data_IF_344080439908
#
_entry.id   IF_344080439908
#
_cell.length_a   1.000
_cell.length_b   1.000
_cell.length_c   1.000
_cell.angle_alpha   90.00
_cell.angle_beta   90.00
_cell.angle_gamma   90.00
#
_symmetry.space_group_name_H-M   'P 1'
#
loop_
_entity.id
_entity.type
_entity.pdbx_description
1 polymer ?
#
# COMPACT_ATOMS: atom_id res chain seq x y z
N UNK A 1 4.18 -16.94 19.80
CA UNK A 1 3.02 -16.03 20.58
C UNK A 1 3.11 -15.02 19.05
N UNK A 2 1.89 -14.58 18.31
CA UNK A 2 1.64 -14.41 17.30
C UNK A 2 1.82 -12.61 17.65
N UNK A 3 3.31 -12.00 17.15
CA UNK A 3 3.19 -10.46 17.26
C UNK A 3 2.52 -9.59 16.62
N UNK A 4 0.95 -10.17 16.17
CA UNK A 4 -0.12 -9.68 15.32
C UNK A 4 -0.94 -9.25 16.44
N UNK A 5 -1.65 -8.20 16.30
CA UNK A 5 -3.06 -7.72 17.08
C UNK A 5 -4.41 -8.50 17.40
N UNK A 6 -4.82 -8.54 18.03
CA UNK A 6 -6.12 -9.36 18.09
C UNK A 6 -7.25 -8.69 17.10
N UNK A 7 -7.49 -9.65 16.14
CA UNK A 7 -8.33 -9.21 14.97
C UNK A 7 -9.43 -8.83 15.55
N UNK A 8 -10.35 -9.40 16.85
CA UNK A 8 -11.69 -8.90 17.18
C UNK A 8 -12.04 -7.85 17.81
N UNK A 9 -10.47 -7.56 18.51
CA UNK A 9 -10.22 -5.96 18.88
C UNK A 9 -9.93 -4.96 18.47
N UNK A 10 -10.97 -4.10 18.10
CA UNK A 10 -10.81 -3.27 16.90
C UNK A 10 -9.84 -1.76 17.23
N UNK A 11 -9.56 -1.51 18.72
CA UNK A 11 -9.12 -0.81 19.30
C UNK A 11 -7.07 -1.42 19.26
N UNK A 12 -6.78 -2.28 18.67
CA UNK A 12 -5.46 -2.52 18.46
C UNK A 12 -4.98 -2.09 16.94
N UNK A 13 -6.31 -1.77 16.17
CA UNK A 13 -5.80 -1.01 14.50
C UNK A 13 -6.15 0.14 14.82
N UNK A 14 -5.50 1.15 13.06
CA UNK A 14 -5.50 2.17 13.19
C UNK A 14 -7.08 2.26 12.94
N UNK A 15 -7.87 3.68 13.89
CA UNK A 15 -9.48 3.81 13.52
C UNK A 15 -9.60 4.68 12.98
N UNK A 16 -8.61 5.79 12.50
CA UNK A 16 -8.57 6.64 11.16
C UNK A 16 -8.19 6.62 10.02
N UNK A 17 -8.59 6.87 9.06
CA UNK A 17 -7.42 6.75 7.45
C UNK A 17 -6.11 7.35 7.83
N UNK A 18 -6.15 8.60 8.48
CA UNK A 18 -4.88 9.28 8.48
C UNK A 18 -3.71 8.97 9.98
N UNK A 19 -4.17 8.16 10.33
CA UNK A 19 -3.45 7.40 11.84
C UNK A 19 -2.20 6.85 11.03
N UNK A 20 -2.36 6.14 10.02
CA UNK A 20 -0.96 5.79 9.14
C UNK A 20 -0.97 6.35 8.07
N UNK A 21 0.37 6.97 7.11
CA UNK A 21 0.63 7.21 5.99
C UNK A 21 0.63 5.60 5.12
N UNK A 22 0.16 5.76 4.03
CA UNK A 22 0.33 5.00 3.05
C UNK A 22 1.19 3.86 2.78
N UNK A 23 2.58 4.52 3.09
CA UNK A 23 4.07 3.46 3.46
C UNK A 23 3.93 2.66 4.70
N UNK A 24 3.52 2.78 5.65
CA UNK A 24 2.77 2.40 6.49
C UNK A 24 1.31 1.58 6.64
N UNK A 25 0.95 1.81 5.99
CA UNK A 25 -0.29 0.79 5.24
C UNK A 25 0.37 -0.52 4.55
N UNK A 26 1.28 0.13 3.37
CA UNK A 26 1.54 -1.17 2.44
C UNK A 26 2.80 -1.90 3.28
N UNK A 27 3.50 -1.12 4.68
CA UNK A 27 4.36 -2.38 5.35
C UNK A 27 3.19 -3.28 6.13
N UNK A 28 1.83 -2.97 7.01
CA UNK A 28 1.09 -3.67 7.42
C UNK A 28 0.92 -4.67 6.85
N UNK A 29 0.65 -4.40 5.44
CA UNK A 29 0.14 -5.81 4.39
C UNK A 29 1.68 -6.82 4.17
N UNK A 30 2.83 -6.28 4.10
CA UNK A 30 4.12 -7.23 3.82
C UNK A 30 4.62 -7.59 4.74
N UNK A 31 4.34 -7.83 5.92
CA UNK A 31 4.72 -7.91 7.02
C UNK A 31 4.26 -9.37 7.37
N UNK A 32 2.79 -9.36 7.14
CA UNK A 32 1.66 -10.63 6.91
C UNK A 32 2.10 -11.69 5.67
N UNK A 33 2.93 -11.49 4.69
CA UNK A 33 3.50 -11.62 3.80
C UNK A 33 4.16 -13.16 4.19
N UNK A 34 3.75 -14.12 4.05
CA UNK A 34 4.74 -15.80 4.14
C UNK A 34 5.99 -15.95 3.35
N UNK A 35 5.98 -15.63 1.82
CA UNK A 35 7.30 -15.76 1.59
C UNK A 35 8.28 -14.52 2.11
N UNK A 36 7.62 -13.55 2.39
CA UNK A 36 8.21 -12.45 3.32
C UNK A 36 8.79 -13.12 4.51
N UNK A 37 8.21 -13.63 5.58
CA UNK A 37 8.69 -13.92 7.03
C UNK A 37 9.64 -14.99 6.44
N UNK A 38 9.43 -15.84 5.62
CA UNK A 38 10.10 -17.15 5.76
C UNK A 38 12.06 -16.61 4.83
N UNK A 39 11.88 -15.79 4.38
CA UNK A 39 12.59 -15.19 3.77
C UNK A 39 13.38 -14.23 4.70
N UNK A 40 12.96 -13.98 5.46
CA UNK A 40 13.13 -13.15 6.58
C UNK A 40 14.51 -13.67 7.81
N UNK A 41 13.56 -15.02 7.64
CA UNK A 41 13.63 -16.19 8.34
C UNK A 41 15.40 -16.85 8.46
N UNK A 42 14.94 -17.25 7.05
CA UNK A 42 16.33 -17.56 6.55
C UNK A 42 17.22 -16.64 6.28
N UNK A 43 17.45 -15.36 6.15
CA UNK A 43 18.70 -14.18 6.15
C UNK A 43 19.40 -14.43 7.85
N UNK A 44 18.26 -14.53 8.68
CA UNK A 44 18.48 -14.21 9.82
C UNK A 44 19.57 -15.67 10.19
N UNK A 45 18.99 -17.24 9.91
CA UNK A 45 19.70 -17.98 9.87
C UNK A 45 21.07 -18.44 9.38
N UNK A 46 21.77 -17.38 8.46
CA UNK A 46 22.87 -17.20 7.98
C UNK A 46 24.24 -16.72 9.09
N UNK A 47 24.66 -17.89 9.53
CA UNK A 47 26.10 -17.55 10.47
C UNK A 47 26.84 -16.75 10.26
N UNK A 48 27.10 -16.23 8.45
CA UNK A 48 28.52 -15.35 8.10
C UNK A 48 27.80 -14.34 8.36
N UNK A 49 28.50 -13.00 8.68
CA UNK A 49 27.56 -11.62 9.09
C UNK A 49 27.53 -11.15 7.73
N UNK A 50 28.95 -11.10 6.09
CA UNK A 50 29.12 -10.76 5.65
C UNK A 50 27.88 -11.17 4.46
N UNK A 51 27.96 -11.98 4.16
CA UNK A 51 26.76 -12.79 3.65
C UNK A 51 25.36 -12.70 3.98
N UNK A 52 25.00 -12.85 5.06
CA UNK A 52 24.00 -12.04 5.66
C UNK A 52 23.61 -10.55 5.49
N UNK A 53 24.45 -9.95 5.47
CA UNK A 53 24.49 -8.34 4.85
C UNK A 53 24.47 -8.15 2.97
N UNK A 54 24.73 -9.14 2.78
CA UNK A 54 24.35 -9.46 0.92
C UNK A 54 22.57 -9.83 0.88
N UNK A 55 22.67 -11.52 1.45
CA UNK A 55 21.68 -11.38 1.43
C UNK A 55 19.96 -10.69 1.85
N UNK A 56 20.44 -10.13 3.31
CA UNK A 56 19.23 -9.14 3.42
C UNK A 56 19.37 -7.73 2.29
N UNK A 57 20.01 -7.53 2.10
CA UNK A 57 20.37 -6.30 1.38
C UNK A 57 19.73 -6.59 -0.35
N UNK A 58 19.43 -7.80 -0.74
CA UNK A 58 18.78 -9.04 -2.33
C UNK A 58 17.41 -8.57 -2.06
N UNK A 59 16.95 -9.21 -0.39
CA UNK A 59 15.49 -9.92 -0.26
C UNK A 59 14.75 -8.36 0.20
N UNK A 60 15.60 -7.18 1.05
CA UNK A 60 15.45 -6.01 1.29
C UNK A 60 14.67 -5.23 -0.74
N UNK A 61 15.74 -5.62 -1.12
CA UNK A 61 15.19 -5.28 -2.47
C UNK A 61 14.26 -5.62 -3.46
N UNK A 62 13.88 -7.32 -3.43
CA UNK A 62 12.69 -7.97 -4.01
C UNK A 62 11.20 -7.30 -3.48
N UNK A 63 11.66 -7.01 -1.90
CA UNK A 63 10.07 -6.27 -2.01
C UNK A 63 10.39 -4.93 -1.54
N UNK A 64 10.61 -4.15 -2.22
CA UNK A 64 11.28 -2.58 -2.30
C UNK A 64 11.82 -2.02 -1.43
N UNK A 65 12.19 -2.79 -0.10
CA UNK A 65 12.44 -2.51 0.90
C UNK A 65 14.21 -1.17 0.76
N UNK A 66 13.78 0.19 1.40
CA UNK A 66 14.51 1.19 1.25
C UNK A 66 15.85 1.15 2.43
N UNK A 67 15.00 0.51 3.71
CA UNK A 67 16.50 0.40 5.10
C UNK A 67 16.91 -0.98 5.18
N UNK A 68 16.64 -2.13 4.19
CA UNK A 68 17.10 -3.21 4.25
C UNK A 68 15.59 -4.23 4.97
N UNK A 69 16.06 -4.72 5.20
CA UNK A 69 15.33 -6.51 5.70
C UNK A 69 14.68 -5.85 6.79
N UNK A 70 13.26 -5.98 7.27
CA UNK A 70 12.73 -5.36 8.56
C UNK A 70 12.29 -6.28 9.50
N UNK A 71 12.41 -6.44 10.69
CA UNK A 71 11.57 -7.79 11.68
C UNK A 71 9.82 -7.69 11.20
N UNK A 72 9.19 -8.69 10.33
CA UNK A 72 8.21 -8.33 10.31
C UNK A 72 7.16 -8.84 11.33
N UNK A 73 7.53 -8.93 12.94
CA UNK A 73 7.02 -9.22 14.43
C UNK A 73 7.36 -8.49 15.00
N UNK A 74 8.37 -7.74 15.16
CA UNK A 74 9.09 -6.78 16.19
C UNK A 74 8.16 -5.29 15.58
N UNK A 75 8.83 -4.86 14.27
CA UNK A 75 8.33 -3.69 13.79
C UNK A 75 6.91 -3.11 13.12
N UNK A 76 6.40 -2.40 14.24
CA UNK A 76 4.63 -2.47 13.87
C UNK A 76 4.60 -0.88 12.48
N UNK A 77 3.90 -0.63 12.12
CA UNK A 77 3.93 0.56 11.26
C UNK A 77 4.21 2.15 12.21
N UNK A 78 3.59 2.05 13.42
CA UNK A 78 4.03 3.48 14.35
C UNK A 78 5.45 3.34 14.88
N UNK A 79 6.12 2.48 14.42
CA UNK A 79 7.58 2.69 14.81
C UNK A 79 8.59 2.71 13.47
N UNK A 80 7.98 2.63 12.26
CA UNK A 80 8.34 2.65 11.24
C UNK A 80 8.60 4.44 11.22
N UNK A 81 10.03 4.90 10.35
CA UNK A 81 10.26 5.99 10.25
C UNK A 81 9.35 6.38 9.00
N UNK A 82 8.87 7.63 9.01
CA UNK A 82 7.52 8.22 8.20
C UNK A 82 8.02 8.36 6.47
N UNK A 83 9.84 7.85 6.52
CA UNK A 83 10.26 8.35 5.37
C UNK A 83 11.24 6.94 4.51
N UNK A 84 10.77 6.03 4.92
CA UNK A 84 11.78 4.66 5.19
C UNK A 84 11.33 3.49 4.38
N UNK A 85 10.77 3.28 3.47
CA UNK A 85 10.07 1.94 3.34
C UNK A 85 10.19 1.73 1.90
N UNK A 86 9.89 2.29 0.76
CA UNK A 86 9.77 2.08 -0.45
C UNK A 86 10.58 2.87 -1.45
N UNK A 87 11.79 2.53 -1.57
CA UNK A 87 13.11 3.04 -2.53
C UNK A 87 13.25 3.36 -3.75
N UNK A 88 11.89 2.40 -4.38
CA UNK A 88 12.08 2.67 -5.72
C UNK A 88 10.72 3.05 -6.61
N UNK A 89 9.91 3.87 -6.40
CA UNK A 89 9.53 4.53 -7.08
C UNK A 89 10.00 5.61 -7.28
N UNK A 90 10.23 5.93 -8.82
CA UNK A 90 11.16 7.43 -9.00
C UNK A 90 10.10 8.34 -8.53
N UNK A 91 10.93 9.33 -7.31
CA UNK A 91 10.20 10.14 -6.71
C UNK A 91 9.99 11.39 -8.01
N UNK A 92 8.67 11.43 -8.05
CA UNK A 92 7.88 12.34 -9.03
C UNK A 92 8.39 13.21 -8.05
N UNK A 93 9.49 14.31 -8.33
CA UNK A 93 9.42 15.52 -8.20
C UNK A 93 8.51 16.60 -8.98
N UNK A 94 7.30 16.86 -8.87
CA UNK A 94 6.67 17.81 -9.46
C UNK A 94 7.00 19.24 -9.06
N UNK A 95 7.89 19.31 -10.17
CA UNK A 95 8.40 20.88 -10.27
C UNK A 95 7.03 21.74 -10.31
N UNK A 96 7.41 22.89 -9.84
CA UNK A 96 5.85 24.22 -9.55
C UNK A 96 5.74 24.33 -10.90
N UNK A 97 6.43 24.45 -11.95
CA UNK A 97 6.28 24.86 -13.29
C UNK A 97 5.64 24.01 -14.15
N UNK A 98 5.38 22.07 -13.58
CA UNK A 98 5.00 21.32 -14.35
C UNK A 98 3.59 21.21 -14.10
N UNK A 99 3.06 21.80 -13.11
CA UNK A 99 1.65 21.95 -12.42
C UNK A 99 0.54 22.30 -13.87
N UNK A 100 1.08 22.98 -14.42
CA UNK A 100 0.50 23.52 -16.16
C UNK A 100 0.75 22.75 -17.20
N UNK A 101 1.11 21.58 -16.85
CA UNK A 101 1.29 20.85 -17.86
C UNK A 101 1.09 19.11 -17.62
N UNK A 102 -0.42 18.91 -17.97
CA UNK A 102 -0.83 17.20 -17.33
C UNK A 102 -0.04 15.96 -18.06
N UNK A 103 0.25 16.53 -19.11
CA UNK A 103 0.92 15.65 -20.12
C UNK A 103 2.43 15.61 -19.96
N UNK A 104 3.17 16.05 -18.38
CA UNK A 104 4.79 16.33 -18.86
C UNK A 104 4.69 15.22 -17.29
N UNK A 105 5.66 14.39 -16.82
CA UNK A 105 6.58 13.76 -15.76
C UNK A 105 7.64 14.03 -15.60
N UNK A 106 8.33 14.21 -14.55
CA UNK A 106 9.13 14.45 -14.55
C UNK A 106 10.16 13.05 -13.68
N UNK A 107 11.20 12.76 -13.60
CA UNK A 107 11.66 11.58 -13.18
C UNK A 107 13.25 11.71 -12.44
N UNK A 108 13.13 11.17 -11.34
CA UNK A 108 13.98 11.41 -10.76
C UNK A 108 15.00 10.13 -10.67
N UNK A 109 16.50 9.94 -10.95
CA UNK A 109 17.12 8.88 -10.79
C UNK A 109 18.71 8.73 -10.12
N UNK A 110 18.86 8.19 -9.47
CA UNK A 110 19.81 8.04 -8.45
C UNK A 110 21.14 7.28 -9.81
N UNK A 111 21.77 8.24 -9.83
CA UNK A 111 23.07 7.74 -10.66
C UNK A 111 24.28 7.18 -9.97
N UNK A 112 24.15 6.81 -8.73
CA UNK A 112 24.99 5.65 -7.71
C UNK A 112 24.22 4.51 -8.27
N UNK A 113 23.39 3.95 -8.81
CA UNK A 113 23.19 2.67 -9.08
C UNK A 113 23.00 2.57 -10.92
N UNK A 114 23.05 1.53 -11.04
CA UNK A 114 22.51 0.99 -12.62
C UNK A 114 22.00 1.70 -12.89
N UNK A 115 21.53 1.96 -14.14
CA UNK A 115 20.58 3.33 -14.45
C UNK A 115 19.24 2.45 -15.52
N UNK A 116 19.72 1.04 -16.57
CA UNK A 116 19.23 0.11 -16.77
C UNK A 116 17.90 -0.59 -15.88
N UNK A 117 17.89 -1.41 -14.99
CA UNK A 117 16.96 -1.76 -14.11
C UNK A 117 15.98 0.00 -13.67
N UNK A 118 16.74 1.15 -13.21
CA UNK A 118 15.87 1.87 -13.19
C UNK A 118 15.03 2.71 -14.26
N UNK A 119 15.63 2.73 -15.65
CA UNK A 119 14.80 2.96 -16.82
C UNK A 119 13.58 1.81 -16.97
N UNK A 120 13.69 0.82 -16.38
CA UNK A 120 12.55 -0.27 -17.19
C UNK A 120 11.91 0.40 -16.00
N UNK A 121 11.76 0.49 -14.49
CA UNK A 121 10.80 1.06 -13.77
C UNK A 121 10.43 2.02 -14.58
N UNK A 122 11.35 2.87 -14.19
CA UNK A 122 10.22 3.98 -14.72
C UNK A 122 9.40 4.07 -16.12
N UNK A 123 9.67 3.62 -17.53
CA UNK A 123 9.05 2.90 -18.63
C UNK A 123 7.79 2.72 -18.24
N UNK A 124 7.78 1.41 -17.18
CA UNK A 124 6.58 0.60 -16.57
C UNK A 124 5.53 1.89 -15.59
N UNK A 125 6.00 2.61 -15.42
CA UNK A 125 5.40 3.72 -14.51
C UNK A 125 4.75 4.44 -15.64
N UNK A 126 5.32 4.74 -16.27
CA UNK A 126 5.06 5.67 -17.91
C UNK A 126 3.78 5.64 -18.70
N UNK A 127 3.46 3.87 -18.90
CA UNK A 127 3.10 3.32 -19.20
C UNK A 127 1.87 3.04 -18.38
N UNK A 128 1.56 2.58 -17.03
CA UNK A 128 0.64 2.98 -16.63
C UNK A 128 -0.05 4.14 -16.26
N UNK A 129 0.80 5.27 -16.86
CA UNK A 129 0.06 6.53 -16.57
C UNK A 129 -0.23 6.94 -18.30
N UNK A 130 0.40 6.92 -18.74
CA UNK A 130 -0.12 6.74 -20.26
C UNK A 130 -1.79 5.72 -20.36
N UNK A 131 -1.91 4.80 -20.22
CA UNK A 131 -2.86 4.19 -19.74
C UNK A 131 -4.49 4.63 -19.31
N UNK A 132 -3.73 4.76 -18.00
CA UNK A 132 -4.72 5.98 -17.41
C UNK A 132 -5.21 7.06 -17.97
N UNK A 133 -4.36 7.60 -18.84
CA UNK A 133 -4.59 9.32 -19.19
C UNK A 133 -5.22 8.28 -20.76
N UNK A 134 -5.05 7.57 -21.18
CA UNK A 134 -5.77 6.78 -22.99
C UNK A 134 -7.65 6.52 -22.26
N UNK A 135 -7.51 6.04 -20.85
CA UNK A 135 -8.62 5.72 -20.71
C UNK A 135 -9.64 7.03 -20.21
N UNK A 136 -9.05 7.62 -19.59
CA UNK A 136 -9.43 9.18 -20.03
C UNK A 136 -9.67 10.13 -20.79
N UNK A 137 -8.96 10.26 -21.97
CA UNK A 137 -8.92 10.47 -23.34
C UNK A 137 -10.20 10.19 -24.21
N UNK A 138 -10.03 8.37 -24.04
CA UNK A 138 -11.34 8.11 -25.28
C UNK A 138 -12.76 8.03 -24.60
N UNK A 139 -12.93 8.76 -23.43
CA UNK A 139 -14.04 9.48 -22.91
C UNK A 139 -14.64 10.05 -23.21
N UNK A 140 -13.31 11.33 -23.61
CA UNK A 140 -13.91 13.07 -23.71
C UNK A 140 -14.24 12.99 -25.45
N UNK A 141 -13.94 12.10 -25.94
CA UNK A 141 -14.55 12.33 -27.19
C UNK A 141 -15.72 11.40 -27.24
N UNK A 142 -16.61 11.01 -26.62
CA UNK A 142 -17.84 10.61 -26.60
C UNK A 142 -18.34 11.53 -25.57
N UNK A 143 -19.84 12.38 -26.02
CA UNK A 143 -20.59 12.81 -25.36
C UNK A 143 -21.25 12.79 -23.90
N UNK A 144 -20.57 12.19 -23.22
CA UNK A 144 -21.31 11.46 -21.45
C UNK A 144 -20.65 12.71 -20.64
N UNK A 145 -21.49 13.31 -19.77
CA UNK A 145 -21.55 14.17 -18.88
C UNK A 145 -20.42 14.05 -17.67
N UNK A 146 -19.48 14.87 -17.86
CA UNK A 146 -18.35 14.60 -17.05
C UNK A 146 -18.44 13.63 -15.58
N UNK A 147 -17.93 12.69 -15.65
CA UNK A 147 -17.75 11.48 -14.84
C UNK A 147 -17.27 12.23 -13.71
N UNK A 148 -17.37 13.07 -12.48
CA UNK A 148 -16.76 13.03 -11.26
C UNK A 148 -16.04 11.46 -11.29
N UNK A 149 -15.02 11.31 -11.89
CA UNK A 149 -14.44 9.96 -11.82
C UNK A 149 -14.47 9.84 -10.11
N UNK A 150 -15.19 9.04 -9.48
CA UNK A 150 -15.08 8.60 -8.37
C UNK A 150 -13.80 7.74 -8.53
N UNK A 151 -12.46 8.21 -8.55
CA UNK A 151 -11.30 7.91 -7.80
C UNK A 151 -11.35 6.92 -6.92
N UNK A 152 -11.35 5.27 -7.36
CA UNK A 152 -11.81 4.14 -6.82
C UNK A 152 -10.88 4.60 -5.14
N UNK A 153 -11.41 5.59 -4.34
CA UNK A 153 -10.38 5.65 -3.02
C UNK A 153 -10.41 4.35 -2.30
N UNK A 154 -9.22 3.57 -2.22
CA UNK A 154 -8.98 2.65 -1.40
C UNK A 154 -9.70 3.26 -0.27
N UNK A 155 -11.27 2.68 0.07
CA UNK A 155 -11.01 2.93 1.48
C UNK A 155 -10.81 3.05 2.79
N UNK A 156 -10.14 3.29 3.25
CA UNK A 156 -9.06 3.26 4.50
C UNK A 156 -10.18 2.26 5.67
N UNK A 157 -11.02 2.63 5.72
CA UNK A 157 -11.82 1.47 6.41
C UNK A 157 -12.01 -0.25 5.80
N UNK A 158 -12.04 -0.50 4.71
CA UNK A 158 -11.55 -1.43 3.66
C UNK A 158 -10.14 -1.96 4.09
N UNK A 159 -9.67 -1.25 4.44
CA UNK A 159 -7.84 -1.93 4.77
C UNK A 159 -7.39 -1.76 6.09
N UNK A 160 -8.52 -1.03 7.15
CA UNK A 160 -8.41 -1.89 8.53
C UNK A 160 -9.06 -3.26 8.42
N UNK A 161 -10.44 -3.32 7.84
CA UNK A 161 -11.35 -4.48 7.53
C UNK A 161 -10.15 -5.76 6.74
N UNK A 162 -8.90 -5.33 6.11
CA UNK A 162 -8.37 -6.57 5.19
C UNK A 162 -7.34 -6.84 6.38
N UNK A 163 -6.98 -5.83 6.88
CA UNK A 163 -5.76 -6.51 8.09
C UNK A 163 -6.45 -7.36 9.17
N UNK A 164 -7.70 -7.05 9.80
CA UNK A 164 -8.32 -7.80 10.62
C UNK A 164 -8.94 -9.41 9.70
N UNK A 165 -9.29 -9.29 8.55
CA UNK A 165 -9.30 -10.42 7.88
C UNK A 165 -8.38 -11.19 7.75
N UNK A 166 -7.21 -11.34 7.76
CA UNK A 166 -5.86 -11.51 7.10
C UNK A 166 -5.22 -12.27 8.64
N UNK A 167 -5.63 -11.25 9.98
CA UNK A 167 -5.21 -11.90 11.23
C UNK A 167 -6.18 -12.73 11.47
N UNK A 168 -7.57 -12.48 11.39
CA UNK A 168 -8.66 -13.94 11.86
C UNK A 168 -8.07 -14.87 11.16
N UNK A 169 -7.86 -14.97 9.56
CA UNK A 169 -7.86 -16.43 9.45
C UNK A 169 -6.30 -17.03 9.07
N UNK A 170 -5.27 -15.97 10.09
CA UNK A 170 -3.73 -17.22 10.27
C UNK A 170 -4.12 -17.65 11.58
N UNK A 171 -5.33 -16.87 12.92
CA UNK A 171 -5.89 -17.63 13.64
C UNK A 171 -6.85 -18.97 13.87
N UNK A 172 -7.44 -19.30 12.76
CA UNK A 172 -8.41 -19.91 12.31
C UNK A 172 -9.58 -19.34 12.33
N UNK A 173 -9.81 -18.78 12.61
CA UNK A 173 -11.25 -17.88 12.85
C UNK A 173 -12.03 -18.51 11.41
N UNK A 174 -13.73 -19.05 11.69
CA UNK A 174 -14.45 -19.01 10.69
C UNK A 174 -15.12 -18.08 9.93
N UNK A 175 -15.38 -18.00 8.71
CA UNK A 175 -15.72 -17.03 7.70
C UNK A 175 -17.37 -16.59 8.70
N UNK A 176 -17.72 -16.82 9.87
CA UNK A 176 -19.03 -16.56 10.41
C UNK A 176 -18.80 -16.03 11.44
N UNK A 177 -17.63 -16.33 12.61
CA UNK A 177 -17.12 -15.09 13.40
C UNK A 177 -16.56 -14.29 13.13
N UNK A 178 -15.60 -13.91 12.05
CA UNK A 178 -15.53 -12.79 11.38
C UNK A 178 -16.56 -11.97 10.60
N UNK A 179 -17.63 -12.21 10.36
CA UNK A 179 -18.60 -11.74 9.65
C UNK A 179 -19.52 -11.40 10.68
N UNK A 180 -19.55 -11.96 12.05
CA UNK A 180 -20.28 -11.32 12.89
C UNK A 180 -19.74 -10.25 13.57
N UNK A 181 -18.20 -10.57 14.12
CA UNK A 181 -17.68 -9.52 14.48
C UNK A 181 -17.23 -7.52 13.80
N UNK A 182 -17.11 -8.37 12.27
CA UNK A 182 -16.55 -7.05 11.88
C UNK A 182 -17.81 -6.14 10.63
N UNK A 183 -18.85 -7.00 10.31
CA UNK A 183 -19.88 -6.70 10.06
C UNK A 183 -20.92 -6.91 10.41
N UNK A 184 -21.37 -6.35 11.69
CA UNK A 184 -23.03 -7.10 12.59
C UNK A 184 -24.54 -6.58 12.29
N UNK A 185 -24.29 -5.46 11.41
CA UNK A 185 -25.28 -4.87 10.58
C UNK A 185 -26.18 -6.03 9.32
N UNK A 186 -24.90 -6.92 8.98
CA UNK A 186 -25.37 -7.50 7.82
C UNK A 186 -26.35 -8.69 8.44
N UNK A 187 -27.20 -8.59 7.48
CA UNK A 187 -28.19 -9.71 7.86
C UNK A 187 -27.65 -10.50 7.46
N UNK A 188 -27.30 -11.43 8.44
CA UNK A 188 -26.70 -12.83 8.60
C UNK A 188 -28.02 -14.03 9.02
N UNK A 189 -29.39 -13.35 8.14
CA UNK A 189 -30.72 -14.34 8.43
C UNK A 189 -30.46 -15.43 7.35
N UNK A 190 -30.86 -16.59 7.73
CA UNK A 190 -30.87 -18.01 7.04
C UNK A 190 -31.42 -18.20 5.29
N UNK A 191 -30.91 -17.19 4.28
CA UNK A 191 -31.63 -17.33 3.26
C UNK A 191 -30.42 -17.14 2.31
N UNK A 192 -30.02 -18.54 1.69
CA UNK A 192 -29.08 -19.52 0.66
C UNK A 192 -27.46 -18.28 0.30
N UNK A 193 -27.34 -17.47 1.31
CA UNK A 193 -26.48 -16.70 1.05
C UNK A 193 -25.56 -16.06 1.99
N UNK A 194 -24.52 -16.12 2.70
CA UNK A 194 -24.54 -14.77 3.85
C UNK A 194 -23.96 -14.13 3.67
N UNK A 195 -24.66 -13.05 3.42
CA UNK A 195 -23.99 -11.60 2.76
C UNK A 195 -22.97 -11.32 3.45
N UNK A 196 -22.43 -12.02 4.94
CA UNK A 196 -21.50 -11.62 5.42
C UNK A 196 -20.43 -11.89 5.47
N UNK A 197 -20.72 -13.50 5.10
CA UNK A 197 -19.48 -14.64 4.58
C UNK A 197 -18.89 -14.21 3.05
N UNK A 198 -19.99 -14.08 2.24
CA UNK A 198 -19.42 -13.51 0.93
C UNK A 198 -18.91 -11.94 0.78
N UNK A 199 -19.05 -11.46 1.86
CA UNK A 199 -18.07 -10.14 2.13
C UNK A 199 -16.50 -9.97 2.97
N UNK A 200 -16.49 -10.92 3.57
CA UNK A 200 -15.37 -11.35 4.47
C UNK A 200 -14.48 -11.85 3.08
N UNK A 201 -15.26 -13.35 2.22
CA UNK A 201 -14.47 -13.56 0.98
C UNK A 201 -13.92 -12.81 0.40
N UNK A 202 -14.70 -11.58 0.04
CA UNK A 202 -14.58 -10.64 -1.01
C UNK A 202 -13.22 -9.52 0.05
N UNK A 203 -13.40 -9.62 0.88
CA UNK A 203 -12.25 -8.78 2.06
C UNK A 203 -11.27 -9.53 1.61
N UNK A 204 -11.06 -10.95 1.98
CA UNK A 204 -10.10 -12.00 2.28
C UNK A 204 -9.30 -12.07 0.97
N UNK A 205 -9.74 -11.81 -0.67
CA UNK A 205 -9.23 -11.82 -2.03
C UNK A 205 -8.55 -10.82 -1.97
N UNK A 206 -9.13 -9.35 -1.41
CA UNK A 206 -8.62 -8.27 -1.56
C UNK A 206 -7.25 -7.80 -1.01
N UNK A 207 -7.91 -8.41 0.38
CA UNK A 207 -6.53 -8.52 1.51
C UNK A 207 -5.02 -9.24 1.08
N UNK A 208 -5.44 -10.85 0.13
CA UNK A 208 -4.51 -11.71 0.19
C UNK A 208 -3.64 -10.71 -1.10
N UNK A 209 -4.70 -10.27 -2.11
CA UNK A 209 -3.83 -9.66 -2.95
C UNK A 209 -2.78 -8.48 -2.95
N UNK A 210 -3.24 -7.55 -1.70
CA UNK A 210 -2.26 -6.49 -1.50
C UNK A 210 -1.19 -6.88 0.05
N UNK A 211 -1.38 -8.57 0.36
CA UNK A 211 -0.53 -9.01 1.13
C UNK A 211 0.87 -9.14 -0.20
N UNK A 212 0.80 -9.69 -1.45
CA UNK A 212 1.12 -10.79 -2.29
C UNK A 212 1.76 -10.05 -3.23
N UNK A 213 1.71 -8.56 -2.84
CA UNK A 213 2.54 -8.00 -3.65
C UNK A 213 1.53 -6.28 -4.06
N UNK A 214 0.10 -6.55 -4.12
CA UNK A 214 -0.37 -5.30 -4.33
C UNK A 214 0.04 -3.84 -3.54
N UNK A 215 0.15 -4.43 -2.44
CA UNK A 215 0.93 -3.24 -1.23
C UNK A 215 1.49 -2.18 -1.90
N UNK A 216 2.42 -2.20 -3.03
CA UNK A 216 2.94 -1.80 -3.65
C UNK A 216 2.11 -0.25 -4.73
N UNK A 217 0.90 -0.56 -4.52
CA UNK A 217 -0.21 0.49 -5.28
C UNK A 217 -0.21 0.76 -4.16
N UNK A 218 -0.38 0.77 -3.13
CA UNK A 218 -0.91 1.61 -1.76
C UNK A 218 0.20 3.17 -1.92
N UNK A 219 1.46 2.78 -1.67
CA UNK A 219 3.04 3.69 -1.91
C UNK A 219 2.78 4.67 -3.19
N UNK A 220 2.18 4.18 -4.17
CA UNK A 220 2.02 5.07 -5.44
C UNK A 220 1.26 6.06 -5.08
N UNK A 221 0.26 5.80 -4.10
CA UNK A 221 -1.03 7.27 -3.68
C UNK A 221 -0.25 8.37 -2.78
N UNK A 222 0.74 7.92 -2.39
CA UNK A 222 1.09 8.69 -1.41
C UNK A 222 1.69 9.78 -2.24
N UNK A 223 2.78 9.88 -3.30
CA UNK A 223 3.29 10.90 -4.05
C UNK A 223 2.06 11.86 -4.60
N UNK A 224 0.82 11.91 -4.58
CA UNK A 224 -0.17 12.53 -5.06
C UNK A 224 -1.04 13.86 -4.13
N UNK A 225 -0.72 12.77 -2.94
CA UNK A 225 -0.89 14.15 -1.75
C UNK A 225 -0.45 14.81 -1.00
N UNK A 226 0.82 14.47 -0.93
CA UNK A 226 2.01 15.17 -0.04
C UNK A 226 1.94 16.78 -0.72
N UNK A 227 2.18 16.54 -2.50
CA UNK A 227 2.22 17.94 -2.94
C UNK A 227 0.44 19.34 -2.70
N UNK A 228 -0.41 18.75 -2.43
CA UNK A 228 -1.16 19.62 -2.74
C UNK A 228 -1.55 20.54 -1.74
N UNK A 229 -0.59 19.70 0.02
CA UNK A 229 -1.07 20.57 1.06
C UNK A 229 -0.04 21.23 1.51
N UNK A 230 1.20 21.16 1.20
CA UNK A 230 2.53 22.28 1.18
C UNK A 230 1.94 23.41 0.19
N UNK A 231 1.43 22.74 -1.46
CA UNK A 231 1.02 24.23 -1.64
C UNK A 231 -0.03 25.14 -1.53
N UNK A 232 -0.67 24.89 -0.44
CA UNK A 232 -2.00 25.72 0.19
C UNK A 232 -1.40 26.20 1.37
N UNK A 233 -0.29 25.93 2.05
CA UNK A 233 0.40 26.58 2.64
C UNK A 233 1.16 27.69 3.02
N UNK A 234 1.82 27.19 1.26
CA UNK A 234 2.21 28.51 0.89
C UNK A 234 1.94 30.02 -0.32
N UNK A 235 0.75 29.46 -0.44
CA UNK A 235 0.06 30.30 -1.18
C UNK A 235 -0.97 31.48 -0.10
N UNK A 236 -1.02 30.77 1.33
CA UNK A 236 -1.26 31.87 2.05
C UNK A 236 -0.92 33.56 2.38
N UNK A 237 0.47 33.58 1.90
CA UNK A 237 1.17 34.19 2.16
C UNK A 237 1.40 35.70 1.51
N UNK A 238 0.53 35.91 0.72
CA UNK A 238 0.55 37.60 0.46
C UNK A 238 -0.52 38.09 -0.14
N UNK A 239 -0.89 38.93 1.19
CA UNK A 239 -1.99 39.59 1.18
C UNK A 239 -1.44 41.19 2.20
N UNK A 240 -1.26 41.78 0.85
CA UNK A 240 -0.53 43.63 1.73
C UNK A 240 -1.28 44.24 0.38
#
# INVERSE_FOLDING_TARGET
>A
MNGFPDWSNKEQYPEKPDDLTYTQWAWEFLRRNKSYQADYIAVQEISDVAERQRQSTQIARQYDLAVGLLDPLIVTAWQLPRACIFVRYPRFSVHEEDLHAPFKVSLTFDISLPLDPQLREAKEILHLRIEEQSKSKSRLFSNLPPLTEKRERVSFQNLVHYLRVLDAVEVGATEFEIATALFPKLDNDNTDKYAGNVRVQNHLKAAQKLRDGAYRKICLRNAEVYHIDEVKENSGGEKK
#
